data_IF_077304135428
#
_entry.id   IF_077304135428
#
_cell.length_a   1.000
_cell.length_b   1.000
_cell.length_c   1.000
_cell.angle_alpha   90.00
_cell.angle_beta   90.00
_cell.angle_gamma   90.00
#
_symmetry.space_group_name_H-M   'P 1'
#
loop_
_entity.id
_entity.type
_entity.pdbx_description
1 polymer ?
#
# COMPACT_ATOMS: atom_id res chain seq x y z
N UNK A 1 3.83 -19.23 18.84
CA UNK A 1 5.07 -18.68 17.95
C UNK A 1 5.08 -17.41 17.15
N UNK A 2 6.26 -17.33 17.60
CA UNK A 2 6.52 -15.73 17.34
C UNK A 2 6.52 -15.67 15.57
N UNK A 3 5.37 -15.01 14.85
CA UNK A 3 5.75 -15.02 13.83
C UNK A 3 6.84 -13.86 13.62
N UNK A 4 7.92 -14.43 12.52
CA UNK A 4 9.16 -13.72 12.13
C UNK A 4 8.43 -12.69 11.75
N UNK A 5 9.49 -11.84 11.58
CA UNK A 5 9.02 -10.80 11.09
C UNK A 5 8.99 -11.23 9.52
N UNK A 6 7.73 -10.59 8.35
CA UNK A 6 7.75 -10.64 6.75
C UNK A 6 9.09 -9.95 6.18
N UNK A 7 10.06 -10.71 5.87
CA UNK A 7 11.01 -10.12 5.21
C UNK A 7 10.44 -9.28 4.15
N UNK A 8 9.59 -9.97 3.71
CA UNK A 8 9.14 -9.42 2.25
C UNK A 8 8.61 -8.25 2.39
N UNK A 9 7.65 -7.78 3.61
CA UNK A 9 6.81 -6.89 3.91
C UNK A 9 7.71 -5.85 4.18
N UNK A 10 8.67 -5.93 4.99
CA UNK A 10 9.92 -4.64 5.42
C UNK A 10 10.54 -4.64 4.32
N UNK A 11 10.82 -5.10 2.97
CA UNK A 11 11.81 -4.80 1.54
C UNK A 11 10.67 -3.82 1.40
N UNK A 12 9.39 -4.49 1.10
CA UNK A 12 8.50 -3.92 0.10
C UNK A 12 8.10 -1.97 0.68
N UNK A 13 7.97 -2.13 2.28
CA UNK A 13 7.64 -0.96 2.92
C UNK A 13 9.43 0.00 2.98
N UNK A 14 10.23 -0.69 2.79
CA UNK A 14 11.41 0.34 2.47
C UNK A 14 11.22 0.70 1.42
N UNK A 15 11.12 -0.02 0.43
CA UNK A 15 11.26 0.56 -1.33
C UNK A 15 10.41 1.67 -1.33
N UNK A 16 8.94 1.12 -1.12
CA UNK A 16 7.90 2.36 -0.96
C UNK A 16 8.21 3.73 -0.05
N UNK A 17 8.90 3.58 1.34
CA UNK A 17 8.86 4.74 1.49
C UNK A 17 10.20 5.42 1.14
N UNK A 18 11.05 5.02 0.13
CA UNK A 18 12.40 5.28 -0.63
C UNK A 18 11.53 6.36 -1.78
N UNK A 19 10.71 5.90 -2.26
CA UNK A 19 9.92 6.68 -3.26
C UNK A 19 8.67 7.46 -2.78
N UNK A 20 8.07 6.83 -2.05
CA UNK A 20 6.79 8.01 -1.73
C UNK A 20 6.51 8.35 -0.50
N UNK A 21 7.98 8.33 0.28
CA UNK A 21 7.63 8.51 1.86
C UNK A 21 7.00 7.60 2.60
N UNK A 22 6.33 8.36 3.73
CA UNK A 22 5.55 7.38 4.91
C UNK A 22 4.53 7.33 4.36
N UNK A 23 3.94 8.42 3.96
CA UNK A 23 2.87 7.94 3.36
C UNK A 23 2.33 8.24 2.04
N UNK A 24 1.49 7.61 1.51
CA UNK A 24 0.90 7.59 -0.17
C UNK A 24 -0.38 8.43 -0.44
N UNK A 25 -0.79 9.06 -1.04
CA UNK A 25 -1.67 10.14 -1.59
C UNK A 25 -2.24 8.88 -2.76
N UNK A 26 -3.98 9.06 -2.84
CA UNK A 26 -4.42 8.31 -3.79
C UNK A 26 -3.55 8.00 -4.79
N UNK A 27 -3.08 9.03 -5.57
CA UNK A 27 -2.43 9.36 -6.94
C UNK A 27 -1.18 8.62 -6.78
N UNK A 28 -0.70 8.72 -5.60
CA UNK A 28 0.89 7.87 -5.43
C UNK A 28 0.40 6.36 -5.80
N UNK A 29 -0.41 6.00 -5.48
CA UNK A 29 -1.13 4.59 -5.09
C UNK A 29 -1.77 3.87 -6.31
N UNK A 30 -2.27 5.25 -7.46
CA UNK A 30 -2.24 4.75 -8.89
C UNK A 30 -1.15 4.61 -9.67
N UNK A 31 -0.39 5.24 -9.60
CA UNK A 31 1.05 5.10 -10.22
C UNK A 31 1.78 3.85 -9.46
N UNK A 32 1.78 3.53 -8.23
CA UNK A 32 2.20 2.35 -7.79
C UNK A 32 1.55 0.90 -8.23
N UNK A 33 0.72 1.03 -8.12
CA UNK A 33 -0.63 0.57 -9.02
C UNK A 33 -0.21 -0.05 -10.34
N UNK A 34 -0.34 0.94 -11.19
CA UNK A 34 -0.18 1.27 -12.42
C UNK A 34 -1.58 0.87 -13.10
N UNK A 35 -2.92 1.70 -12.17
CA UNK A 35 -4.01 1.65 -12.81
C UNK A 35 -4.50 2.98 -12.56
N UNK A 36 -6.50 2.81 -12.72
CA UNK A 36 -6.55 3.66 -13.22
C UNK A 36 -6.86 4.59 -11.71
N UNK A 37 -7.86 5.62 -11.73
CA UNK A 37 -8.80 5.89 -10.45
C UNK A 37 -9.39 5.34 -9.65
N UNK A 38 -10.35 4.90 -10.45
CA UNK A 38 -10.95 4.27 -9.96
C UNK A 38 -10.69 3.21 -9.25
N UNK A 39 -9.95 2.53 -9.71
CA UNK A 39 -9.59 0.82 -9.62
C UNK A 39 -8.58 1.37 -7.94
N UNK A 40 -7.86 2.61 -8.03
CA UNK A 40 -7.12 2.81 -7.37
C UNK A 40 -7.94 3.07 -6.01
N UNK A 41 -8.93 3.74 -5.76
CA UNK A 41 -10.21 4.14 -5.04
C UNK A 41 -10.91 2.95 -4.14
N UNK A 42 -11.14 1.87 -5.40
CA UNK A 42 -11.59 0.63 -4.87
C UNK A 42 -10.63 -0.24 -3.92
N UNK A 43 -9.24 -0.27 -4.53
CA UNK A 43 -8.54 -1.04 -3.61
C UNK A 43 -7.91 -0.57 -2.64
N UNK A 44 -8.24 0.50 -2.43
CA UNK A 44 -7.37 1.16 -0.90
C UNK A 44 -9.00 1.45 0.14
N UNK A 45 -9.94 1.00 -0.64
CA UNK A 45 -10.70 1.29 0.28
C UNK A 45 -11.07 0.61 1.84
N UNK A 46 -11.03 -0.37 2.14
CA UNK A 46 -10.47 -1.21 2.66
C UNK A 46 -9.54 -0.52 3.96
N UNK A 47 -8.76 -0.22 3.61
CA UNK A 47 -7.51 0.64 4.12
C UNK A 47 -7.56 1.67 4.85
N UNK A 48 -7.44 1.53 5.90
CA UNK A 48 -7.30 2.57 7.41
C UNK A 48 -6.64 4.01 6.35
N UNK A 49 -7.57 5.24 6.57
CA UNK A 49 -7.04 6.76 5.99
C UNK A 49 -6.30 7.16 7.03
N UNK A 50 -5.32 7.99 6.99
CA UNK A 50 -4.84 9.17 7.75
C UNK A 50 -5.71 10.30 7.10
N UNK A 51 -6.69 11.21 7.67
CA UNK A 51 -7.17 12.27 6.85
C UNK A 51 -6.13 13.40 7.30
N UNK A 52 -6.10 14.40 6.42
CA UNK A 52 -5.26 15.43 6.66
C UNK A 52 -6.06 16.37 5.80
N UNK A 53 -6.55 17.43 6.70
CA UNK A 53 -7.82 18.30 5.98
C UNK A 53 -8.48 17.42 5.25
N UNK A 54 -8.79 18.23 3.91
CA UNK A 54 -9.54 17.19 3.13
C UNK A 54 -9.46 15.81 2.52
N UNK A 55 -7.54 15.50 2.56
CA UNK A 55 -7.21 14.91 2.13
C UNK A 55 -6.96 13.82 2.84
N UNK A 56 -6.64 11.99 1.95
CA UNK A 56 -6.72 11.11 2.74
C UNK A 56 -5.79 10.37 2.26
N UNK A 57 -4.73 10.09 3.09
CA UNK A 57 -3.49 9.53 3.11
C UNK A 57 -3.45 8.19 3.70
N UNK A 58 -2.56 7.07 3.00
CA UNK A 58 -2.54 5.57 3.56
C UNK A 58 -1.01 5.23 4.18
N UNK A 59 -1.04 4.75 4.64
CA UNK A 59 0.49 4.43 5.52
C UNK A 59 0.59 2.74 4.39
N UNK A 60 2.22 3.49 3.86
CA UNK A 60 2.97 2.45 3.47
C UNK A 60 2.84 1.48 3.65
N UNK A 61 3.06 0.64 4.78
CA UNK A 61 3.05 -0.31 5.64
C UNK A 61 1.51 -1.34 5.43
N UNK A 62 0.29 -0.41 5.19
CA UNK A 62 -1.07 -0.95 5.12
C UNK A 62 -0.46 -1.23 3.22
N UNK A 63 -0.21 -0.42 2.61
CA UNK A 63 -0.35 -0.35 0.95
C UNK A 63 0.60 -1.68 0.89
N UNK A 64 1.94 -1.97 1.30
CA UNK A 64 2.92 -3.20 1.45
C UNK A 64 2.18 -3.85 1.78
N UNK A 65 1.09 -3.98 2.95
CA UNK A 65 0.62 -5.35 3.46
C UNK A 65 -0.51 -6.08 2.30
N UNK A 66 -1.12 -5.39 1.91
CA UNK A 66 -1.96 -5.66 1.38
C UNK A 66 -1.85 -5.99 0.01
N UNK A 67 -0.69 -5.73 -0.87
CA UNK A 67 -0.09 -6.07 -2.12
C UNK A 67 0.19 -7.42 -1.80
N UNK A 68 0.92 -7.73 -0.71
CA UNK A 68 1.32 -8.75 0.07
C UNK A 68 0.34 -9.95 0.29
N UNK A 69 -0.74 -9.50 0.15
CA UNK A 69 -1.89 -10.09 0.84
C UNK A 69 -2.31 -10.64 -0.48
N UNK A 70 -2.38 -10.15 -1.27
CA UNK A 70 -2.86 -10.54 -2.64
C UNK A 70 -2.36 -11.23 -4.00
N UNK A 71 -0.88 -11.23 -3.41
CA UNK A 71 -0.04 -11.84 -4.87
C UNK A 71 0.00 -13.43 -4.27
N UNK A 72 -0.91 -13.77 -4.03
CA UNK A 72 -0.92 -15.18 -4.30
C UNK A 72 -1.69 -15.58 -5.92
N UNK A 73 -2.48 -14.61 -5.81
CA UNK A 73 -3.31 -14.31 -6.97
C UNK A 73 -2.54 -14.72 -8.40
N UNK A 74 -1.55 -13.61 -8.18
CA UNK A 74 -0.68 -13.42 -9.28
C UNK A 74 0.66 -14.82 -9.63
N UNK A 75 0.55 -15.22 -8.30
CA UNK A 75 1.77 -16.54 -8.47
C UNK A 75 0.64 -17.68 -9.52
N UNK A 76 -0.32 -17.72 -9.25
CA UNK A 76 -1.11 -19.06 -10.38
C UNK A 76 -0.54 -19.15 -11.92
#
# INVERSE_FOLDING_TARGET
>A
MARRPDAALAAMTSRLAGVYGLLMTPQNVQDFLKCGRSTAYEWVRDLPAVRLGSRKLYRIEDVAAKVLENREGVMI
#
